data_IF_705910364127
#
_entry.id   IF_705910364127
#
_cell.length_a   1.000
_cell.length_b   1.000
_cell.length_c   1.000
_cell.angle_alpha   90.00
_cell.angle_beta   90.00
_cell.angle_gamma   90.00
#
_symmetry.space_group_name_H-M   'P 1'
#
loop_
_entity.id
_entity.type
_entity.pdbx_description
1 polymer ?
#
# COMPACT_ATOMS: atom_id res chain seq x y z
N UNK A 1 24.48 -37.84 42.90
CA UNK A 1 24.19 -37.06 42.10
C UNK A 1 22.60 -36.92 42.10
N UNK A 2 22.29 -36.07 43.36
CA UNK A 2 21.02 -35.61 43.78
C UNK A 2 20.37 -34.39 43.88
N UNK A 3 21.01 -33.59 43.73
CA UNK A 3 20.58 -32.24 43.37
C UNK A 3 19.89 -31.82 42.04
N UNK A 4 20.04 -32.81 40.81
CA UNK A 4 19.49 -32.20 39.85
C UNK A 4 17.75 -33.21 39.82
N UNK A 5 17.28 -33.75 40.39
CA UNK A 5 16.04 -34.34 40.18
C UNK A 5 15.07 -33.39 41.72
N UNK A 6 16.01 -32.12 42.46
CA UNK A 6 15.34 -31.40 43.18
C UNK A 6 15.01 -30.06 42.40
N UNK A 7 15.92 -29.69 41.45
CA UNK A 7 15.65 -28.45 40.77
C UNK A 7 14.97 -28.53 39.83
N UNK A 8 14.45 -29.94 39.33
CA UNK A 8 14.09 -30.05 37.56
C UNK A 8 12.59 -29.84 37.64
N UNK A 9 11.69 -29.30 38.95
CA UNK A 9 10.55 -28.84 39.09
C UNK A 9 10.52 -27.76 38.26
N UNK A 10 11.75 -26.47 38.84
CA UNK A 10 11.76 -25.28 38.84
C UNK A 10 12.05 -24.88 37.44
N UNK A 11 13.19 -25.72 36.37
CA UNK A 11 13.18 -25.67 35.25
C UNK A 11 12.07 -26.29 34.53
N UNK A 12 11.73 -27.04 34.42
CA UNK A 12 9.93 -27.36 34.15
C UNK A 12 9.18 -26.50 33.89
N UNK A 13 8.96 -25.44 35.49
CA UNK A 13 7.82 -24.53 35.54
C UNK A 13 8.43 -23.78 34.68
N UNK A 14 9.71 -22.86 34.43
CA UNK A 14 10.39 -21.85 33.75
C UNK A 14 10.41 -22.46 32.28
N UNK A 15 10.04 -23.16 31.59
CA UNK A 15 10.25 -24.07 30.50
C UNK A 15 9.05 -23.64 29.95
N UNK A 16 7.64 -24.50 30.81
CA UNK A 16 6.44 -23.68 30.69
C UNK A 16 5.77 -22.47 30.24
N UNK A 17 6.07 -21.99 31.38
CA UNK A 17 6.41 -20.32 31.59
C UNK A 17 6.86 -19.59 30.20
N UNK A 18 7.90 -19.95 29.44
CA UNK A 18 8.55 -19.39 28.63
C UNK A 18 7.62 -20.02 27.29
N UNK A 19 7.13 -21.29 27.26
CA UNK A 19 6.87 -21.81 25.99
C UNK A 19 5.33 -21.08 25.62
N UNK A 20 4.89 -20.83 27.26
CA UNK A 20 3.03 -19.67 27.24
C UNK A 20 3.34 -18.89 26.79
N UNK A 21 4.06 -18.08 26.94
CA UNK A 21 4.49 -16.70 26.92
C UNK A 21 5.34 -16.78 25.07
N UNK A 22 5.94 -17.49 24.94
CA UNK A 22 6.46 -17.46 23.25
C UNK A 22 4.94 -17.49 22.58
N UNK A 23 4.25 -18.85 22.99
CA UNK A 23 3.14 -19.13 22.10
C UNK A 23 2.24 -17.95 22.04
N UNK A 24 1.65 -17.29 22.93
CA UNK A 24 0.73 -15.60 23.30
C UNK A 24 1.40 -14.20 21.98
N UNK A 25 2.99 -14.77 22.15
CA UNK A 25 3.75 -13.43 21.95
C UNK A 25 3.59 -13.80 20.12
N UNK A 26 3.09 -15.17 19.54
CA UNK A 26 3.35 -14.79 18.38
C UNK A 26 2.30 -14.93 17.79
N UNK A 27 0.90 -15.40 18.50
CA UNK A 27 -0.47 -14.83 18.09
C UNK A 27 -0.70 -13.62 18.01
N UNK A 28 0.03 -12.35 18.78
CA UNK A 28 -0.18 -11.54 18.97
C UNK A 28 0.60 -10.91 18.05
N UNK A 29 1.94 -11.04 17.49
CA UNK A 29 2.59 -10.71 16.83
C UNK A 29 1.69 -10.81 14.80
N UNK A 30 1.27 -11.96 14.87
CA UNK A 30 0.60 -12.37 13.74
C UNK A 30 -0.84 -11.60 13.42
N UNK A 31 -1.73 -11.29 14.93
CA UNK A 31 -2.44 -10.48 14.26
C UNK A 31 -2.51 -8.85 14.04
N UNK A 32 -0.96 -8.14 15.39
CA UNK A 32 -0.45 -7.22 14.93
C UNK A 32 -0.04 -7.18 13.04
N UNK A 33 0.78 -8.10 12.57
CA UNK A 33 1.14 -7.96 11.39
C UNK A 33 0.42 -7.88 10.51
N UNK A 34 -1.13 -8.56 10.38
CA UNK A 34 -2.64 -8.34 9.76
C UNK A 34 -3.17 -7.26 9.61
N UNK A 35 -3.56 -6.16 10.92
CA UNK A 35 -3.61 -5.04 10.92
C UNK A 35 -2.78 -3.91 10.01
N UNK A 36 -1.50 -4.12 10.50
CA UNK A 36 -0.64 -3.42 9.72
C UNK A 36 -1.18 -3.28 8.38
N UNK A 37 -0.97 -4.71 7.72
CA UNK A 37 -0.67 -5.04 6.62
C UNK A 37 -2.12 -4.45 5.35
N UNK A 38 -3.28 -4.74 6.27
CA UNK A 38 -4.99 -4.49 5.90
C UNK A 38 -4.65 -2.60 5.99
N UNK A 39 -4.46 -1.57 7.10
CA UNK A 39 -3.58 -0.49 7.24
C UNK A 39 -2.95 -0.24 6.04
N UNK A 40 -2.30 -0.77 5.62
CA UNK A 40 -1.14 -0.43 4.59
C UNK A 40 -2.29 0.18 3.07
N UNK A 41 -2.77 -0.92 2.98
CA UNK A 41 -3.53 -1.45 1.49
C UNK A 41 -4.75 -0.25 1.68
N UNK A 42 -5.78 -0.16 2.90
CA UNK A 42 -6.26 1.07 2.98
C UNK A 42 -5.84 2.38 2.60
N UNK A 43 -4.75 2.67 3.03
CA UNK A 43 -4.04 3.47 2.79
C UNK A 43 -3.57 4.08 1.25
N UNK A 44 -2.69 2.93 0.70
CA UNK A 44 -2.76 3.26 -0.63
C UNK A 44 -4.12 2.98 -1.35
N UNK A 45 -5.26 2.55 -1.21
CA UNK A 45 -6.60 2.91 -1.72
C UNK A 45 -7.13 4.25 -1.99
N UNK A 46 -7.17 4.97 -0.35
CA UNK A 46 -7.02 6.18 -0.58
C UNK A 46 -6.53 7.25 -1.31
N UNK A 47 -4.96 6.95 -1.26
CA UNK A 47 -3.97 7.72 -1.88
C UNK A 47 -4.09 7.89 -3.59
N UNK A 48 -4.99 6.50 -4.06
CA UNK A 48 -5.00 6.75 -5.33
C UNK A 48 -6.76 6.97 -5.67
N UNK A 49 -7.39 6.77 -4.70
CA UNK A 49 -8.67 7.61 -5.01
C UNK A 49 -8.36 9.60 -4.87
N UNK A 50 -7.59 9.72 -3.51
CA UNK A 50 -7.30 11.32 -3.78
C UNK A 50 -6.33 11.75 -5.02
N UNK A 51 -5.70 10.51 -5.54
CA UNK A 51 -5.65 11.08 -7.29
C UNK A 51 -6.09 11.09 -8.04
N UNK A 52 -6.96 9.86 -7.59
CA UNK A 52 -7.92 10.25 -9.26
C UNK A 52 -8.87 11.83 -9.06
N UNK A 53 -9.24 11.76 -7.56
CA UNK A 53 -10.19 13.46 -7.24
C UNK A 53 -9.51 14.34 -7.73
N UNK A 54 -8.44 14.52 -7.42
CA UNK A 54 -7.43 15.76 -8.29
C UNK A 54 -7.33 15.80 -9.60
N UNK A 55 -6.96 14.47 -9.95
CA UNK A 55 -6.47 14.53 -11.26
C UNK A 55 -8.45 15.14 -12.21
N UNK A 56 -9.38 14.21 -11.63
CA UNK A 56 -10.71 14.45 -12.14
C UNK A 56 -11.43 16.49 -11.75
N UNK A 57 -10.72 16.94 -10.63
CA UNK A 57 -10.97 18.49 -10.42
C UNK A 57 -10.28 19.07 -11.75
N UNK A 58 -8.90 18.84 -11.81
CA UNK A 58 -8.43 19.42 -12.58
C UNK A 58 -9.01 19.80 -13.82
N UNK A 59 -9.33 18.22 -14.67
CA UNK A 59 -10.10 17.99 -15.47
C UNK A 59 -11.16 18.79 -15.88
N UNK A 60 -11.97 18.90 -14.57
CA UNK A 60 -13.24 19.88 -14.52
C UNK A 60 -12.67 21.23 -15.11
N UNK A 61 -11.71 21.62 -13.70
CA UNK A 61 -11.39 22.95 -13.96
C UNK A 61 -11.00 23.79 -15.64
N UNK A 62 -10.36 22.80 -16.08
CA UNK A 62 -9.94 22.90 -17.55
C UNK A 62 -10.67 22.56 -18.57
N UNK A 63 -12.06 22.25 -18.43
CA UNK A 63 -13.02 22.26 -19.47
C UNK A 63 -13.59 23.41 -20.11
N UNK A 64 -13.09 24.42 -19.49
CA UNK A 64 -13.54 25.73 -19.96
C UNK A 64 -12.80 26.17 -20.62
N UNK A 65 -11.28 25.89 -20.75
CA UNK A 65 -10.37 26.14 -21.79
C UNK A 65 -10.00 25.68 -23.17
N UNK A 66 -10.19 26.15 -23.99
CA UNK A 66 -10.31 25.69 -25.15
C UNK A 66 -8.86 24.67 -25.61
N UNK A 67 -7.42 25.10 -24.74
CA UNK A 67 -6.25 24.92 -25.33
C UNK A 67 -6.11 23.50 -24.45
N UNK A 68 -7.48 23.21 -23.67
CA UNK A 68 -7.10 22.03 -22.44
C UNK A 68 -7.87 20.85 -23.59
N UNK A 69 -9.03 21.18 -23.89
CA UNK A 69 -9.96 20.04 -24.51
C UNK A 69 -8.63 19.90 -26.13
N UNK A 70 -8.22 20.63 -26.87
CA UNK A 70 -7.44 20.63 -27.79
C UNK A 70 -6.72 19.32 -27.25
N UNK A 71 -5.78 19.43 -26.39
CA UNK A 71 -4.69 18.60 -25.57
C UNK A 71 -5.26 17.14 -25.53
N UNK A 72 -6.42 17.50 -25.09
CA UNK A 72 -7.70 15.99 -24.58
C UNK A 72 -7.64 15.50 -25.42
N UNK A 73 -8.22 15.76 -26.57
CA UNK A 73 -8.82 15.21 -28.42
C UNK A 73 -7.31 14.91 -28.72
N UNK A 74 -6.72 15.58 -28.97
CA UNK A 74 -5.40 15.12 -29.53
C UNK A 74 -4.71 13.64 -28.95
N UNK A 75 -4.46 13.29 -27.49
CA UNK A 75 -4.54 12.55 -26.54
C UNK A 75 -5.35 11.59 -26.68
N UNK A 76 -6.09 11.77 -26.40
CA UNK A 76 -7.46 10.15 -26.53
C UNK A 76 -8.14 9.98 -27.55
N UNK A 77 -7.97 10.96 -28.86
CA UNK A 77 -8.55 10.28 -30.30
C UNK A 77 -6.69 10.01 -31.18
N UNK A 78 -5.95 10.85 -30.67
CA UNK A 78 -4.83 10.61 -31.48
C UNK A 78 -4.54 11.62 -32.86
N UNK A 79 -5.70 12.56 -32.83
CA UNK A 79 -5.68 13.57 -34.07
C UNK A 79 -5.01 14.56 -33.68
N UNK A 80 -4.09 15.03 -34.81
CA UNK A 80 -3.78 16.45 -34.97
C UNK A 80 -4.56 17.61 -35.28
N UNK A 81 -4.43 18.87 -34.74
CA UNK A 81 -5.27 19.78 -35.38
C UNK A 81 -4.85 20.58 -36.75
N UNK A 82 -5.57 20.75 -37.59
CA UNK A 82 -5.01 21.13 -38.95
C UNK A 82 -3.89 22.33 -38.88
N UNK A 83 -2.87 22.03 -39.78
CA UNK A 83 -1.64 22.70 -39.42
C UNK A 83 -0.61 22.33 -38.56
N UNK A 84 -0.62 21.58 -38.14
CA UNK A 84 0.42 20.44 -37.47
C UNK A 84 1.02 19.71 -37.60
N UNK A 85 2.27 18.88 -37.70
CA UNK A 85 2.79 18.02 -38.07
C UNK A 85 3.22 17.14 -36.68
N UNK A 86 2.42 15.66 -36.52
CA UNK A 86 2.88 14.07 -36.03
C UNK A 86 4.60 14.64 -35.82
N UNK A 87 5.67 14.63 -35.14
CA UNK A 87 6.86 14.45 -35.10
C UNK A 87 6.95 13.27 -34.01
N UNK A 88 7.75 12.21 -34.67
CA UNK A 88 8.10 11.09 -34.08
C UNK A 88 9.32 10.63 -33.91
N UNK A 89 10.29 10.97 -32.92
CA UNK A 89 11.95 11.02 -32.59
C UNK A 89 12.02 9.41 -32.58
N UNK A 90 12.49 8.85 -33.63
CA UNK A 90 13.22 7.74 -33.67
C UNK A 90 14.25 7.76 -32.29
N UNK A 91 14.96 6.94 -31.51
CA UNK A 91 15.90 6.84 -30.78
C UNK A 91 16.99 5.83 -31.37
#
# INVERSE_FOLDING_TARGET
MSFWSRSWWVVSFCLTCCLVYFHFMSEKKAAVAHMTLKLEEMQQEKWRAIQKKEDLELRIASQNDPAWIEMILMRDLGVVPEGFLKVHFKK
#
